data_IF_526832523901
#
_entry.id   IF_526832523901
#
_cell.length_a   1.000
_cell.length_b   1.000
_cell.length_c   1.000
_cell.angle_alpha   90.00
_cell.angle_beta   90.00
_cell.angle_gamma   90.00
#
_symmetry.space_group_name_H-M   'P 1'
#
loop_
_entity.id
_entity.type
_entity.pdbx_description
1 polymer ?
#
# COMPACT_ATOMS: atom_id res chain seq x y z
N UNK A 1 10.59 6.48 12.29
CA UNK A 1 9.96 7.46 11.81
C UNK A 1 10.12 8.40 10.77
N UNK A 2 9.55 9.52 9.90
CA UNK A 2 9.94 10.58 9.38
C UNK A 2 9.48 11.06 9.68
N UNK A 3 10.54 12.37 10.06
CA UNK A 3 10.50 13.83 10.70
C UNK A 3 9.97 14.55 9.76
N UNK A 4 9.19 15.66 10.47
CA UNK A 4 8.31 16.67 9.59
C UNK A 4 8.87 17.38 8.63
N UNK A 5 10.42 17.14 8.50
CA UNK A 5 10.55 17.96 7.53
C UNK A 5 11.38 16.80 5.98
N UNK A 6 10.57 15.65 6.51
CA UNK A 6 10.88 15.08 5.08
C UNK A 6 10.11 15.22 4.02
N UNK A 7 11.15 14.83 3.27
CA UNK A 7 10.13 14.98 1.02
C UNK A 7 9.10 13.86 1.62
N UNK A 8 9.16 12.42 1.93
CA UNK A 8 8.14 12.01 2.00
C UNK A 8 6.71 12.44 2.52
N UNK A 9 6.75 13.14 3.86
CA UNK A 9 5.85 13.72 4.23
C UNK A 9 5.09 15.22 3.67
N UNK A 10 6.10 15.69 3.01
CA UNK A 10 5.56 16.73 2.32
C UNK A 10 4.74 16.13 1.21
N UNK A 11 5.36 15.58 0.48
CA UNK A 11 4.54 15.02 -0.82
C UNK A 11 3.54 14.38 -0.52
N UNK A 12 3.26 13.46 0.40
CA UNK A 12 1.56 13.00 0.81
C UNK A 12 0.93 13.71 1.58
N UNK A 13 1.26 15.05 2.17
CA UNK A 13 0.37 16.06 2.83
C UNK A 13 -0.53 16.58 1.44
N UNK A 14 0.10 16.99 0.05
CA UNK A 14 0.02 17.14 -0.87
C UNK A 14 -1.23 16.49 -1.58
N UNK A 15 -2.62 16.86 -1.33
CA UNK A 15 -4.03 15.98 -2.55
C UNK A 15 -4.05 15.62 -3.85
N UNK A 16 -3.20 16.76 -4.50
CA UNK A 16 -2.78 16.09 -6.01
C UNK A 16 -2.15 14.84 -6.36
N UNK A 17 -1.41 14.24 -5.13
CA UNK A 17 -1.16 13.05 -5.39
C UNK A 17 -2.19 11.73 -5.74
N UNK A 18 -3.68 12.31 -5.31
CA UNK A 18 -4.39 10.66 -5.35
C UNK A 18 -4.65 11.09 -7.11
N UNK A 19 -4.40 11.94 -7.77
CA UNK A 19 -4.59 12.36 -9.19
C UNK A 19 -3.51 10.82 -9.54
N UNK A 20 -2.61 10.49 -9.23
CA UNK A 20 -1.77 8.86 -9.68
C UNK A 20 -2.66 8.36 -9.34
N UNK A 21 -3.02 8.16 -8.21
CA UNK A 21 -3.55 6.91 -7.48
C UNK A 21 -4.36 5.19 -8.67
N UNK A 22 -4.70 6.03 -9.37
CA UNK A 22 -5.15 5.39 -10.79
C UNK A 22 -3.94 4.27 -11.18
N UNK A 23 -3.15 5.56 -11.81
CA UNK A 23 -2.07 5.11 -12.48
C UNK A 23 -1.19 3.98 -11.97
N UNK A 24 -0.79 4.40 -10.43
CA UNK A 24 -0.13 3.36 -9.41
C UNK A 24 -0.74 2.15 -9.53
N UNK A 25 -2.49 2.22 -9.54
CA UNK A 25 -3.19 0.44 -8.79
C UNK A 25 -2.77 0.10 -10.27
N UNK A 26 -2.86 0.46 -11.63
CA UNK A 26 -3.01 -0.22 -12.71
C UNK A 26 -1.43 -0.67 -13.11
N UNK A 27 -0.21 -0.07 -12.23
CA UNK A 27 0.86 -0.34 -12.43
C UNK A 27 1.25 -2.00 -11.28
N UNK A 28 0.89 -1.63 -9.96
CA UNK A 28 0.45 -2.35 -9.20
C UNK A 28 0.17 -4.14 -9.63
N UNK A 29 -0.86 -4.07 -10.35
CA UNK A 29 -1.35 -4.83 -10.55
C UNK A 29 -0.97 -5.50 -12.29
N UNK A 30 -0.08 -4.86 -12.65
CA UNK A 30 0.96 -5.27 -13.72
C UNK A 30 1.39 -6.55 -13.48
N UNK A 31 2.16 -6.68 -12.02
CA UNK A 31 2.95 -7.68 -11.84
C UNK A 31 1.48 -8.58 -11.14
N UNK A 32 2.05 -10.16 -11.88
CA UNK A 32 1.40 -10.85 -11.98
C UNK A 32 0.66 -11.97 -10.70
N UNK A 33 2.00 -12.13 -9.72
CA UNK A 33 1.53 -12.49 -8.30
C UNK A 33 1.05 -11.32 -7.52
N UNK A 34 0.93 -10.08 -7.72
CA UNK A 34 0.09 -9.03 -6.93
C UNK A 34 -1.02 -8.95 -7.23
N UNK A 35 -1.57 -9.26 -9.11
CA UNK A 35 -2.51 -9.29 -9.35
C UNK A 35 -3.14 -10.75 -9.07
N UNK A 36 -2.72 -11.73 -9.02
CA UNK A 36 -3.45 -12.94 -8.04
C UNK A 36 -3.67 -12.80 -6.85
N UNK A 37 -2.61 -12.09 -5.50
CA UNK A 37 -3.36 -12.03 -4.59
C UNK A 37 -4.25 -10.83 -4.47
N UNK A 38 -4.50 -9.98 -5.18
CA UNK A 38 -5.55 -8.90 -5.32
C UNK A 38 -6.87 -9.45 -5.68
N UNK A 39 -6.63 -10.58 -6.87
CA UNK A 39 -8.13 -11.09 -7.47
C UNK A 39 -8.58 -12.31 -6.05
N UNK A 40 -7.74 -13.27 -5.67
CA UNK A 40 -8.03 -13.69 -4.68
C UNK A 40 -8.45 -13.51 -2.99
N UNK A 41 -7.86 -12.47 -3.18
CA UNK A 41 -7.66 -12.12 -1.80
C UNK A 41 -8.22 -10.77 -1.15
N UNK A 42 -8.53 -9.98 -2.13
CA UNK A 42 -9.54 -8.57 -1.98
C UNK A 42 -10.84 -8.52 -2.26
N UNK A 43 -11.43 -8.16 -1.35
CA UNK A 43 -13.04 -7.15 -2.02
C UNK A 43 -12.50 -5.73 -2.50
N UNK A 44 -11.86 -5.45 -3.56
CA UNK A 44 -11.76 -4.74 -4.12
C UNK A 44 -12.57 -4.43 -5.23
N UNK A 45 -12.86 -5.38 -5.87
CA UNK A 45 -14.25 -5.17 -6.48
C UNK A 45 -15.66 -5.34 -6.08
N UNK A 46 -15.93 -5.39 -5.07
CA UNK A 46 -17.28 -5.35 -4.37
C UNK A 46 -17.29 -4.19 -3.46
N UNK A 47 -16.50 -3.98 -2.56
CA UNK A 47 -16.38 -2.80 -1.49
C UNK A 47 -14.96 -1.79 -2.08
N UNK A 48 -15.03 -0.89 -3.41
CA UNK A 48 -14.09 -0.25 -3.60
C UNK A 48 -13.55 1.03 -2.68
N UNK A 49 -14.57 1.46 -2.27
CA UNK A 49 -14.39 2.88 -1.50
C UNK A 49 -14.24 2.52 -0.03
N UNK A 50 -14.45 1.37 0.68
CA UNK A 50 -13.83 0.88 1.94
C UNK A 50 -12.17 0.43 1.95
N UNK A 51 -12.20 0.22 0.63
CA UNK A 51 -10.44 -0.78 -0.08
C UNK A 51 -9.68 0.52 0.28
N UNK A 52 -10.25 1.56 -0.54
CA UNK A 52 -9.09 3.47 -0.77
C UNK A 52 -9.10 3.42 0.67
N UNK A 53 -10.36 3.59 1.64
CA UNK A 53 -10.48 4.18 3.24
C UNK A 53 -9.56 3.87 3.91
N UNK A 54 -8.99 2.24 3.48
CA UNK A 54 -8.31 1.72 4.35
C UNK A 54 -6.69 1.91 3.74
N UNK A 55 -6.39 1.98 2.77
CA UNK A 55 -5.11 2.03 2.10
C UNK A 55 -4.89 3.83 2.19
N UNK A 56 -5.63 4.56 2.58
CA UNK A 56 -5.15 5.87 2.68
C UNK A 56 -4.85 6.18 3.97
N UNK A 57 -6.11 5.68 5.06
CA UNK A 57 -5.71 5.46 6.62
C UNK A 57 -4.65 4.82 7.23
N UNK A 58 -3.38 3.51 6.31
CA UNK A 58 -2.68 2.83 6.74
C UNK A 58 -1.18 4.07 6.01
N UNK A 59 -1.59 4.34 4.80
CA UNK A 59 -0.40 5.03 4.22
C UNK A 59 -0.31 6.58 5.40
N UNK A 60 -1.62 7.30 5.49
CA UNK A 60 -0.90 8.66 6.03
C UNK A 60 -0.83 8.08 7.67
N UNK A 61 -1.37 6.80 8.29
CA UNK A 61 -0.74 6.52 9.91
C UNK A 61 0.67 6.90 9.65
N UNK A 62 1.01 5.66 8.66
CA UNK A 62 2.87 5.55 8.59
C UNK A 62 3.08 6.45 8.18
N UNK A 63 2.97 6.86 7.59
CA UNK A 63 3.85 8.69 6.90
C UNK A 63 3.88 9.83 7.57
N UNK A 64 2.72 9.93 8.45
CA UNK A 64 2.41 11.81 9.33
C UNK A 64 1.98 10.71 10.94
N UNK A 65 1.26 10.05 11.18
CA UNK A 65 1.07 9.44 12.34
C UNK A 65 2.18 9.79 13.52
N UNK A 66 2.10 9.11 14.45
CA UNK A 66 3.09 8.95 15.81
C UNK A 66 3.60 7.30 15.51
N UNK A 67 4.97 7.15 16.17
CA UNK A 67 5.87 6.11 15.47
C UNK A 67 4.96 4.88 16.30
N UNK A 68 4.46 4.89 17.47
CA UNK A 68 3.61 3.57 18.29
C UNK A 68 2.42 3.43 17.28
N UNK A 69 1.54 4.33 16.41
CA UNK A 69 0.55 3.56 15.89
C UNK A 69 1.11 3.29 14.29
N UNK A 70 2.05 3.87 13.74
CA UNK A 70 2.79 3.73 12.16
C UNK A 70 3.13 2.21 12.56
N UNK A 71 3.87 1.74 13.63
CA UNK A 71 4.13 0.02 13.96
C UNK A 71 3.30 -0.24 14.52
N UNK A 72 2.52 0.08 14.82
CA UNK A 72 0.57 -0.89 15.10
C UNK A 72 0.49 -1.45 14.24
N UNK A 73 0.16 -0.39 12.87
CA UNK A 73 -0.57 -0.51 11.36
C UNK A 73 0.58 -1.85 10.61
N UNK A 74 1.93 -1.19 10.82
CA UNK A 74 2.89 -2.16 9.85
C UNK A 74 2.71 -3.68 10.45
N UNK A 75 2.44 -3.76 11.79
CA UNK A 75 2.49 -4.89 12.34
C UNK A 75 1.09 -5.79 11.70
N UNK A 76 0.10 -5.23 11.77
CA UNK A 76 -1.44 -5.65 11.74
C UNK A 76 -1.36 -5.80 9.83
N UNK A 77 -0.39 -5.13 8.78
CA UNK A 77 -0.75 -5.17 7.63
C UNK A 77 0.09 -6.31 7.22
N UNK A 78 1.40 -6.26 7.70
CA UNK A 78 2.54 -7.96 7.58
C UNK A 78 1.62 -9.25 8.65
N UNK A 79 0.66 -9.13 9.41
CA UNK A 79 0.29 -10.37 9.66
C UNK A 79 -1.11 -10.29 8.85
N UNK A 80 -1.87 -9.38 8.33
CA UNK A 80 -2.67 -9.53 7.43
C UNK A 80 -2.43 -10.51 5.91
N UNK A 81 -1.19 -9.98 5.76
CA UNK A 81 -0.17 -10.52 4.40
C UNK A 81 0.07 -11.66 4.98
N UNK A 82 0.72 -11.92 6.13
CA UNK A 82 0.53 -13.56 6.21
C UNK A 82 -0.35 -14.73 5.70
N UNK A 83 -1.61 -14.15 5.46
CA UNK A 83 -2.32 -15.26 5.11
C UNK A 83 -2.93 -14.90 3.83
N UNK A 84 -2.44 -13.69 3.04
CA UNK A 84 -2.24 -13.25 1.36
C UNK A 84 -1.38 -14.36 0.71
N UNK A 85 -1.72 -15.49 0.89
CA UNK A 85 -0.69 -16.42 -0.13
C UNK A 85 -1.47 -17.49 -1.25
N UNK A 86 -0.63 -17.51 -1.99
CA UNK A 86 -1.43 -18.63 -2.83
C UNK A 86 -0.26 -19.82 -3.56
N UNK A 87 -0.41 -20.37 -4.47
CA UNK A 87 -0.06 -21.36 -5.13
C UNK A 87 2.05 -20.62 -5.85
N UNK A 88 1.93 -19.25 -6.06
CA UNK A 88 3.12 -19.09 -6.56
C UNK A 88 2.97 -17.55 -6.27
N UNK A 89 2.30 -17.30 -5.25
CA UNK A 89 3.14 -15.87 -4.17
C UNK A 89 2.92 -15.69 -2.82
N UNK A 90 3.82 -14.97 -2.26
CA UNK A 90 3.33 -14.58 -1.05
C UNK A 90 3.23 -13.21 -0.68
N UNK A 91 1.89 -12.25 0.05
CA UNK A 91 2.44 -10.93 -0.20
C UNK A 91 3.02 -10.36 0.37
N UNK A 92 3.75 -10.40 1.71
CA UNK A 92 4.87 -10.69 2.22
C UNK A 92 6.23 -11.13 1.55
N UNK A 93 6.78 -11.40 0.41
CA UNK A 93 7.68 -11.87 -0.24
C UNK A 93 8.16 -10.18 -0.31
N UNK A 94 9.12 -10.14 -0.38
CA UNK A 94 10.10 -8.93 -0.40
C UNK A 94 10.24 -8.08 -1.73
N UNK A 95 10.50 -9.06 -2.91
CA UNK A 95 10.20 -8.59 -3.96
C UNK A 95 8.93 -7.84 -4.96
N UNK A 96 7.82 -8.48 -4.25
CA UNK A 96 6.27 -8.22 -4.25
C UNK A 96 6.08 -6.86 -3.54
N UNK A 97 6.10 -6.52 -2.48
CA UNK A 97 6.16 -5.21 -1.89
C UNK A 97 7.46 -4.67 -2.48
N UNK A 98 8.35 -4.88 -3.02
CA UNK A 98 9.42 -3.61 -3.54
C UNK A 98 8.68 -3.31 -5.04
N UNK A 99 8.11 -3.83 -5.36
CA UNK A 99 7.46 -3.82 -7.03
C UNK A 99 6.35 -2.63 -6.26
N UNK A 100 5.48 -2.61 -5.95
CA UNK A 100 3.98 -2.09 -4.84
C UNK A 100 4.67 -1.04 -4.63
N UNK A 101 5.64 -0.78 -4.04
CA UNK A 101 6.32 0.52 -3.50
C UNK A 101 6.93 1.24 -4.48
N UNK A 102 7.47 0.86 -5.58
CA UNK A 102 8.82 1.64 -6.52
C UNK A 102 7.46 1.97 -7.33
N UNK A 103 6.33 1.28 -7.59
CA UNK A 103 4.58 1.88 -8.31
C UNK A 103 4.47 3.33 -8.37
N UNK A 104 4.17 3.47 -6.44
CA UNK A 104 3.94 4.94 -5.60
C UNK A 104 5.45 5.78 -6.01
N UNK A 105 6.75 5.39 -5.95
CA UNK A 105 7.59 6.00 -6.47
C UNK A 105 7.72 6.84 -7.58
N UNK A 106 7.28 5.80 -8.75
CA UNK A 106 7.17 6.11 -10.43
C UNK A 106 6.23 7.06 -10.63
N UNK A 107 4.94 6.99 -9.76
CA UNK A 107 3.66 7.22 -10.08
C UNK A 107 3.69 9.06 -8.99
N UNK A 108 4.55 9.48 -8.39
CA UNK A 108 4.77 10.43 -7.26
C UNK A 108 5.53 11.95 -7.93
#
# INVERSE_FOLDING_TARGET
>A
MFPPSAVIRRVNEEPVILLGAGRALLLQLAHPHVAAGVHEHSDFQSNPFKRLQGTLEATYTMVCGEPSLAEGVGRRIRWIHDFVTGPAYQANDPANLLWVHATLLDTA
#
